data_IF_336234253947
#
_entry.id   IF_336234253947
#
_cell.length_a   1.000
_cell.length_b   1.000
_cell.length_c   1.000
_cell.angle_alpha   90.00
_cell.angle_beta   90.00
_cell.angle_gamma   90.00
#
_symmetry.space_group_name_H-M   'P 1'
#
loop_
_entity.id
_entity.type
_entity.pdbx_description
1 polymer ?
#
# COMPACT_ATOMS: atom_id res chain seq x y z
N UNK A 1 12.76 -1.58 -0.09
CA UNK A 1 13.97 -0.03 0.25
C UNK A 1 13.57 0.38 1.25
N UNK A 2 12.34 0.63 1.91
CA UNK A 2 12.37 1.17 3.02
C UNK A 2 12.14 0.35 4.16
N UNK A 3 11.63 -1.16 4.00
CA UNK A 3 11.76 -2.21 4.66
C UNK A 3 13.27 -2.56 5.38
N UNK A 4 14.06 -2.50 4.15
CA UNK A 4 15.88 -2.51 4.10
C UNK A 4 16.28 -1.40 5.05
N UNK A 5 16.11 -0.01 5.14
CA UNK A 5 16.12 0.77 5.75
C UNK A 5 15.93 0.78 7.75
N UNK A 6 14.72 0.25 7.33
CA UNK A 6 14.21 -0.54 8.80
C UNK A 6 15.44 -1.41 9.60
N UNK A 7 15.35 -2.47 8.84
CA UNK A 7 16.38 -3.78 9.04
C UNK A 7 17.89 -3.17 8.93
N UNK A 8 18.25 -2.69 8.55
CA UNK A 8 19.55 -2.04 8.33
C UNK A 8 19.87 -0.89 9.16
N UNK A 9 18.80 0.01 10.26
CA UNK A 9 19.06 1.08 11.09
C UNK A 9 20.37 1.07 12.15
N UNK A 10 20.74 -0.08 12.53
CA UNK A 10 21.97 0.01 13.54
C UNK A 10 22.82 0.25 12.57
N UNK A 11 23.10 -0.77 11.48
CA UNK A 11 24.28 -0.17 11.41
C UNK A 11 24.53 0.97 10.38
N UNK A 12 22.92 1.41 9.44
CA UNK A 12 23.45 2.89 9.33
C UNK A 12 23.98 3.73 10.37
N UNK A 13 23.21 3.95 11.36
CA UNK A 13 23.62 4.60 12.59
C UNK A 13 25.20 4.48 13.04
N UNK A 14 25.66 3.50 12.68
CA UNK A 14 27.09 3.24 13.39
C UNK A 14 27.78 3.87 12.09
N UNK A 15 27.23 3.52 10.42
CA UNK A 15 28.03 3.92 9.96
C UNK A 15 28.15 5.96 9.72
N UNK A 16 27.04 6.35 10.22
CA UNK A 16 26.47 7.76 10.35
C UNK A 16 27.53 8.51 11.40
N UNK A 17 28.00 7.91 12.65
CA UNK A 17 29.04 8.32 13.40
C UNK A 17 30.45 8.20 12.62
N UNK A 18 30.69 7.03 12.26
CA UNK A 18 32.42 6.95 11.74
C UNK A 18 32.43 8.12 10.52
N UNK A 19 31.26 8.48 9.71
CA UNK A 19 31.30 9.33 8.43
C UNK A 19 30.97 10.81 8.81
N UNK A 20 30.56 10.93 9.76
CA UNK A 20 30.16 12.19 10.08
C UNK A 20 28.72 12.95 9.39
N UNK A 21 28.08 12.02 8.76
CA UNK A 21 27.01 12.21 8.26
C UNK A 21 25.42 12.48 8.79
N UNK A 22 24.27 12.89 9.08
CA UNK A 22 23.34 13.01 9.65
C UNK A 22 22.50 11.90 10.19
N UNK A 23 22.55 11.42 11.14
CA UNK A 23 21.72 9.99 11.41
C UNK A 23 19.92 10.56 11.43
N UNK A 24 19.47 9.37 11.15
CA UNK A 24 17.82 9.33 11.17
C UNK A 24 17.40 9.85 12.85
N UNK A 25 16.61 11.00 13.07
CA UNK A 25 15.78 11.21 14.05
C UNK A 25 15.01 10.42 14.82
N UNK A 26 14.34 9.77 15.54
CA UNK A 26 13.53 8.40 15.94
C UNK A 26 12.04 9.54 15.27
N UNK A 27 11.45 10.52 15.25
CA UNK A 27 10.16 11.04 14.40
C UNK A 27 10.61 10.52 12.85
N UNK A 28 11.47 10.49 12.16
CA UNK A 28 12.02 10.03 10.77
C UNK A 28 12.06 8.85 10.86
N UNK A 29 12.18 7.62 11.84
CA UNK A 29 11.89 6.31 11.88
C UNK A 29 11.02 5.90 11.91
N UNK A 30 10.05 6.48 13.09
CA UNK A 30 8.45 6.08 13.21
C UNK A 30 7.57 6.55 11.69
N UNK A 31 8.17 7.77 11.17
CA UNK A 31 7.71 7.86 9.78
C UNK A 31 7.30 6.91 9.06
N UNK A 32 8.83 6.24 8.67
CA UNK A 32 9.28 5.20 8.03
C UNK A 32 8.98 4.01 8.70
N UNK A 33 8.55 3.43 9.85
CA UNK A 33 7.72 2.47 9.89
C UNK A 33 6.47 2.78 9.92
N UNK A 34 5.65 3.84 9.56
CA UNK A 34 4.16 4.39 9.24
C UNK A 34 3.98 3.94 7.63
N UNK A 35 4.84 4.76 7.17
CA UNK A 35 4.91 4.09 5.71
C UNK A 35 4.97 2.38 5.15
N UNK A 36 5.99 2.45 6.36
CA UNK A 36 5.91 0.82 5.22
C UNK A 36 4.51 -0.05 5.61
N UNK A 37 3.92 0.63 6.66
CA UNK A 37 2.87 -0.20 7.19
C UNK A 37 1.66 0.25 6.10
N UNK A 38 1.94 1.13 5.52
CA UNK A 38 0.59 1.57 5.12
C UNK A 38 0.68 1.42 3.30
N UNK A 39 2.15 0.98 3.15
CA UNK A 39 2.46 0.61 1.47
C UNK A 39 2.36 -0.80 1.90
N UNK A 40 2.39 -1.90 2.77
CA UNK A 40 2.50 -2.99 2.76
C UNK A 40 1.14 -3.99 1.85
N UNK A 41 -0.20 -3.81 2.33
CA UNK A 41 -0.71 -3.98 1.49
C UNK A 41 -0.98 -3.83 -0.10
N UNK A 42 -0.33 -2.31 -0.42
CA UNK A 42 -0.56 -2.27 -1.74
C UNK A 42 0.22 -2.95 -2.27
N UNK A 43 1.54 -3.61 -2.00
CA UNK A 43 2.65 -4.31 -2.34
C UNK A 43 2.54 -5.80 -2.09
N UNK A 44 1.44 -6.46 -1.29
CA UNK A 44 0.74 -7.42 -0.92
C UNK A 44 -0.06 -7.81 -2.42
N UNK A 45 -0.87 -6.46 -2.74
CA UNK A 45 -2.37 -6.75 -4.10
C UNK A 45 -1.36 -6.69 -5.12
N UNK A 46 -0.17 -5.72 -5.37
CA UNK A 46 0.27 -5.76 -6.53
C UNK A 46 1.54 -6.52 -7.06
N UNK A 47 1.58 -7.42 -5.76
CA UNK A 47 2.81 -8.98 -6.20
C UNK A 47 1.12 -10.03 -6.73
N UNK A 48 -0.11 -9.84 -5.83
CA UNK A 48 -0.93 -10.63 -6.35
C UNK A 48 -1.59 -11.10 -7.75
N UNK A 49 -1.93 -9.64 -7.78
CA UNK A 49 -1.70 -8.82 -9.58
C UNK A 49 -0.97 -9.79 -10.53
N UNK A 50 0.39 -9.83 -9.66
CA UNK A 50 1.61 -9.58 -11.26
C UNK A 50 1.88 -11.31 -11.15
N UNK A 51 1.23 -11.69 -11.00
CA UNK A 51 1.09 -13.83 -10.71
C UNK A 51 0.81 -13.93 -12.25
N UNK A 52 1.50 -14.92 -12.84
CA UNK A 52 1.19 -15.53 -13.99
C UNK A 52 -0.80 -15.97 -14.11
N UNK A 53 -0.95 -16.59 -12.41
CA UNK A 53 -2.02 -17.08 -12.58
C UNK A 53 -3.16 -16.47 -11.78
N UNK A 54 -3.35 -14.85 -12.18
CA UNK A 54 -3.81 -13.63 -11.64
C UNK A 54 -5.03 -13.41 -13.00
N UNK A 55 -6.07 -13.51 -12.17
CA UNK A 55 -7.47 -13.32 -12.85
C UNK A 55 -7.61 -11.78 -12.75
N UNK A 56 -8.69 -10.87 -13.58
CA UNK A 56 -8.95 -9.97 -13.47
C UNK A 56 -10.56 -9.82 -12.48
N UNK A 57 -10.90 -10.89 -12.27
CA UNK A 57 -12.09 -10.99 -11.19
C UNK A 57 -11.39 -10.89 -10.18
N UNK A 58 -10.42 -10.89 -9.35
CA UNK A 58 -10.36 -9.89 -8.37
C UNK A 58 -9.77 -8.47 -7.99
N UNK A 59 -10.15 -7.56 -9.46
CA UNK A 59 -9.42 -6.37 -9.41
C UNK A 59 -10.55 -5.64 -8.59
N UNK A 60 -12.13 -6.22 -8.67
CA UNK A 60 -13.23 -5.18 -8.26
C UNK A 60 -12.90 -5.34 -6.40
N UNK A 61 -12.27 -6.79 -6.28
CA UNK A 61 -12.04 -7.06 -4.70
C UNK A 61 -10.99 -6.06 -3.91
N UNK A 62 -9.51 -6.40 -4.67
CA UNK A 62 -8.37 -6.26 -4.43
C UNK A 62 -8.97 -4.29 -4.47
N UNK A 63 -9.36 -3.66 -5.37
CA UNK A 63 -9.62 -1.57 -5.62
C UNK A 63 -10.60 -1.78 -3.96
N UNK A 64 -11.63 -2.20 -3.76
CA UNK A 64 -12.50 -1.94 -2.47
C UNK A 64 -11.18 -2.36 -1.00
N UNK A 65 -10.71 -3.26 -1.29
CA UNK A 65 -9.81 -3.91 -0.43
C UNK A 65 -9.10 -2.55 0.00
N UNK A 66 -8.60 -1.81 -1.43
CA UNK A 66 -7.31 -0.64 -0.81
C UNK A 66 -8.40 0.99 -0.47
N UNK A 67 -9.48 0.83 -0.85
CA UNK A 67 -10.26 2.30 -0.76
C UNK A 67 -10.62 1.54 0.60
N UNK A 68 -10.77 0.29 1.22
CA UNK A 68 -11.14 0.52 3.06
C UNK A 68 -9.87 0.58 3.80
N UNK A 69 -8.94 0.05 3.24
CA UNK A 69 -7.58 0.30 3.83
C UNK A 69 -7.14 1.93 4.36
N UNK A 70 -7.46 2.46 2.96
CA UNK A 70 -7.13 4.36 2.80
C UNK A 70 -7.90 4.94 3.63
N UNK A 71 -9.77 4.75 3.54
CA UNK A 71 -10.87 5.54 4.22
C UNK A 71 -10.35 4.87 6.02
N UNK A 72 -9.91 3.94 6.25
CA UNK A 72 -9.92 3.96 7.49
C UNK A 72 -8.52 4.53 8.60
N UNK A 73 -8.98 5.66 9.19
CA UNK A 73 -8.28 6.60 9.93
C UNK A 73 -8.10 6.31 11.80
N UNK A 74 -6.79 6.37 11.90
CA UNK A 74 -6.29 5.79 13.27
C UNK A 74 -5.48 6.85 13.50
N UNK A 75 -5.53 7.04 14.95
CA UNK A 75 -4.36 7.84 14.96
C UNK A 75 -3.21 7.46 14.99
N UNK A 76 -2.38 6.42 14.81
CA UNK A 76 -1.63 5.69 14.19
C UNK A 76 -0.88 6.40 12.65
N UNK A 77 -2.45 6.98 12.10
CA UNK A 77 -1.99 7.66 10.56
C UNK A 77 -0.73 9.12 11.08
N UNK A 78 -0.72 9.94 12.22
CA UNK A 78 -0.47 10.89 12.07
C UNK A 78 1.07 10.96 11.92
N UNK A 79 1.14 12.13 10.65
CA UNK A 79 2.75 12.27 10.21
C UNK A 79 2.43 11.64 8.45
N UNK A 80 1.26 10.76 8.32
CA UNK A 80 0.97 9.96 7.01
C UNK A 80 -0.35 10.14 6.40
N UNK A 81 -1.23 10.95 7.33
CA UNK A 81 -2.42 11.48 7.11
C UNK A 81 -2.71 12.31 5.77
N UNK A 82 -1.92 13.04 4.97
CA UNK A 82 -1.68 13.59 4.10
C UNK A 82 -1.81 12.88 2.09
N UNK A 83 -0.42 12.00 2.79
CA UNK A 83 -0.23 11.22 1.90
C UNK A 83 -1.95 10.15 1.52
N UNK A 84 -1.91 9.20 3.02
CA UNK A 84 -3.36 8.41 2.79
C UNK A 84 -4.59 9.37 2.36
N UNK A 85 -4.61 10.78 2.27
CA UNK A 85 -6.04 11.20 1.46
C UNK A 85 -5.70 11.11 0.20
N UNK A 86 -4.25 11.90 -0.27
CA UNK A 86 -4.18 11.68 -1.98
C UNK A 86 -3.80 10.15 -2.51
N UNK A 87 -3.58 9.44 -1.35
CA UNK A 87 -4.00 8.28 -2.26
C UNK A 87 -5.14 7.60 -2.52
N UNK A 88 -6.30 7.64 -1.60
CA UNK A 88 -7.49 7.69 -1.49
C UNK A 88 -7.97 8.29 -2.89
N UNK A 89 -7.44 9.58 -2.59
CA UNK A 89 -8.47 10.40 -4.27
C UNK A 89 -8.20 9.67 -5.20
N UNK A 90 -6.83 9.70 -5.41
CA UNK A 90 -6.37 9.23 -6.93
C UNK A 90 -6.85 7.69 -6.72
N UNK A 91 -7.01 6.78 -6.16
CA UNK A 91 -7.26 5.54 -6.01
C UNK A 91 -9.28 5.70 -6.84
N UNK A 92 -9.98 6.72 -6.03
CA UNK A 92 -11.00 6.98 -6.52
C UNK A 92 -10.81 7.35 -7.89
N UNK A 93 -10.25 8.67 -7.90
CA UNK A 93 -10.54 8.99 -9.01
C UNK A 93 -10.11 7.99 -10.47
N UNK A 94 -8.76 7.47 -10.52
CA UNK A 94 -8.48 6.32 -11.44
C UNK A 94 -9.22 5.34 -11.60
N UNK A 95 -10.13 5.09 -10.96
CA UNK A 95 -11.30 3.38 -10.67
C UNK A 95 -12.14 4.08 -10.32
N UNK A 96 -13.02 5.36 -11.32
CA UNK A 96 -14.45 5.47 -10.26
C UNK A 96 -15.33 4.32 -11.69
N UNK A 97 -14.84 4.66 -12.75
CA UNK A 97 -16.05 3.75 -13.78
C UNK A 97 -15.51 2.11 -13.94
N UNK A 98 -14.50 1.70 -12.85
CA UNK A 98 -14.26 0.39 -12.78
C UNK A 98 -15.80 -0.55 -12.69
N UNK A 99 -16.87 -0.67 -12.15
CA UNK A 99 -17.88 -1.43 -12.05
C UNK A 99 -18.86 -0.92 -13.27
N UNK A 100 -18.58 0.19 -14.18
CA UNK A 100 -18.82 0.13 -15.42
C UNK A 100 -17.78 -0.56 -16.84
N UNK A 101 -16.88 -1.42 -16.70
CA UNK A 101 -16.19 -1.98 -17.29
C UNK A 101 -16.58 -3.26 -17.52
N UNK A 102 -17.01 -3.73 -18.66
CA UNK A 102 -17.85 -5.04 -18.72
C UNK A 102 -16.73 -6.44 -18.55
N UNK A 103 -15.79 -5.95 -19.47
CA UNK A 103 -14.91 -7.16 -19.04
C UNK A 103 -14.34 -7.65 -17.57
N UNK A 104 -14.16 -6.35 -16.89
CA UNK A 104 -13.78 -6.42 -15.67
C UNK A 104 -15.22 -7.59 -14.42
N UNK A 105 -16.49 -6.87 -14.56
CA UNK A 105 -17.82 -7.37 -14.18
C UNK A 105 -18.01 -8.77 -14.41
N UNK A 106 -17.84 -9.22 -16.01
CA UNK A 106 -18.30 -9.71 -16.38
C UNK A 106 -16.91 -11.23 -15.91
N UNK A 107 -15.74 -11.15 -15.67
CA UNK A 107 -14.63 -11.49 -15.56
C UNK A 107 -14.73 -11.90 -13.24
N UNK A 108 -15.81 -11.08 -12.90
CA UNK A 108 -15.51 -10.57 -11.57
C UNK A 108 -16.99 -11.87 -11.09
N UNK A 109 -18.19 -11.82 -11.84
CA UNK A 109 -19.38 -12.52 -12.21
C UNK A 109 -19.33 -14.41 -12.20
N UNK A 110 -17.94 -14.22 -13.36
CA UNK A 110 -17.81 -15.76 -13.83
C UNK A 110 -17.10 -16.34 -12.75
N UNK A 111 -16.06 -15.68 -12.32
CA UNK A 111 -16.06 -16.30 -10.99
C UNK A 111 -16.26 -16.95 -10.38
N UNK A 112 -16.18 -18.02 -9.56
CA UNK A 112 -16.94 -19.29 -9.12
C UNK A 112 -16.96 -18.93 -7.29
N UNK A 113 -15.39 -18.33 -7.22
CA UNK A 113 -14.93 -18.19 -5.55
C UNK A 113 -15.60 -16.86 -5.17
N UNK A 114 -16.49 -16.09 -6.29
CA UNK A 114 -17.11 -14.95 -5.52
C UNK A 114 -18.96 -15.14 -5.32
N UNK A 115 -18.97 -16.53 -5.49
CA UNK A 115 -20.83 -16.72 -5.44
C UNK A 115 -21.39 -17.27 -4.39
N UNK A 116 -20.13 -17.70 -3.35
CA UNK A 116 -20.84 -17.81 -2.38
C UNK A 116 -20.99 -16.79 -0.80
#
# INVERSE_FOLDING_TARGET
MLQSIEEQKVALAAYSTENNITQLINNQLDLINKLIILLSPIEEITQSISSSNSCASVIILFVRALHKHLENNDETDRGVWTMKEAMLHSLNSRYCDLERNEAIVLASILDPCFKN
#
